data_IF_432649515937
#
_entry.id   IF_432649515937
#
_cell.length_a   1.000
_cell.length_b   1.000
_cell.length_c   1.000
_cell.angle_alpha   90.00
_cell.angle_beta   90.00
_cell.angle_gamma   90.00
#
_symmetry.space_group_name_H-M   'P 1'
#
loop_
_entity.id
_entity.type
_entity.pdbx_description
1 polymer ?
#
# COMPACT_ATOMS: atom_id res chain seq x y z
N UNK A 1 -0.79 -24.85 -1.93
CA UNK A 1 0.05 -24.01 -1.79
C UNK A 1 -0.30 -23.48 -0.08
N UNK A 2 1.04 -23.66 0.29
CA UNK A 2 1.00 -23.30 1.65
C UNK A 2 2.11 -21.62 1.93
N UNK A 3 0.79 -21.13 2.73
CA UNK A 3 1.16 -19.58 2.70
C UNK A 3 2.46 -19.65 3.58
N UNK A 4 3.64 -18.87 3.06
CA UNK A 4 4.70 -18.53 4.13
C UNK A 4 4.47 -17.98 5.32
N UNK A 5 5.28 -18.12 6.20
CA UNK A 5 5.36 -17.63 7.45
C UNK A 5 6.09 -16.19 7.68
N UNK A 6 4.90 -15.31 8.04
CA UNK A 6 5.95 -14.05 7.98
C UNK A 6 6.18 -13.97 9.45
N UNK A 7 7.36 -13.20 10.00
CA UNK A 7 7.35 -13.01 11.50
C UNK A 7 7.64 -11.17 11.01
N UNK A 8 7.00 -10.92 11.70
CA UNK A 8 7.17 -9.41 11.75
C UNK A 8 8.67 -9.73 12.65
N UNK A 9 9.56 -8.09 12.52
CA UNK A 9 10.81 -7.62 13.36
C UNK A 9 10.67 -6.70 13.71
N UNK A 10 11.05 -5.37 13.23
CA UNK A 10 10.69 -4.30 13.59
C UNK A 10 10.25 -3.04 12.61
N UNK A 11 9.47 -1.84 13.26
CA UNK A 11 9.85 -0.62 11.99
C UNK A 11 10.55 0.69 12.37
N UNK A 12 11.26 0.91 11.19
CA UNK A 12 11.98 2.07 10.97
C UNK A 12 11.33 3.15 11.01
N UNK A 13 11.42 4.38 12.14
CA UNK A 13 10.31 5.67 11.79
C UNK A 13 11.29 6.71 10.83
N UNK A 14 10.94 7.04 9.63
CA UNK A 14 11.28 7.84 8.59
C UNK A 14 10.98 9.59 9.76
N UNK A 15 11.43 10.94 8.90
CA UNK A 15 11.27 11.99 9.51
C UNK A 15 10.54 12.99 8.60
N UNK A 16 8.96 12.44 8.22
CA UNK A 16 8.26 13.19 7.81
C UNK A 16 6.85 12.56 7.79
N UNK A 17 5.71 12.78 7.16
CA UNK A 17 4.45 12.21 8.40
C UNK A 17 3.21 12.21 6.85
N UNK A 18 4.23 11.65 5.65
CA UNK A 18 3.46 11.91 4.31
C UNK A 18 3.62 10.68 3.84
N UNK A 19 3.68 10.60 2.50
CA UNK A 19 3.81 9.94 0.99
C UNK A 19 5.42 8.99 1.47
N UNK A 20 5.96 7.79 1.77
CA UNK A 20 7.20 7.22 1.36
C UNK A 20 7.18 6.07 0.23
N UNK A 21 8.39 5.53 -0.26
CA UNK A 21 8.63 5.01 -1.24
C UNK A 21 9.72 3.91 -1.02
N UNK A 22 10.01 3.01 -1.68
CA UNK A 22 11.11 2.33 -1.28
C UNK A 22 11.83 2.41 -2.48
N UNK A 23 12.86 3.11 -2.73
CA UNK A 23 14.35 3.24 -3.87
C UNK A 23 14.74 1.71 -4.35
N UNK A 24 15.08 1.19 -3.17
CA UNK A 24 16.12 -0.28 -3.77
C UNK A 24 16.54 -0.73 -2.02
N UNK A 25 16.82 -1.69 -2.07
CA UNK A 25 17.86 -2.64 -0.89
C UNK A 25 19.01 -3.26 -1.56
N UNK A 26 20.02 -3.33 -0.84
CA UNK A 26 21.22 -4.24 -1.28
C UNK A 26 22.17 -4.35 0.10
N UNK A 27 22.92 -5.54 -0.16
CA UNK A 27 23.61 -5.81 0.90
C UNK A 27 25.15 -5.14 1.01
N UNK A 28 25.94 -4.29 1.95
CA UNK A 28 27.25 -3.98 2.23
C UNK A 28 28.01 -4.68 3.21
N UNK A 29 29.05 -4.83 2.94
CA UNK A 29 30.06 -6.04 3.52
C UNK A 29 30.38 -5.64 5.22
N UNK A 30 30.12 -4.03 5.54
CA UNK A 30 30.03 -3.35 6.84
C UNK A 30 28.51 -3.07 7.31
N UNK A 31 27.78 -2.34 6.86
CA UNK A 31 26.30 -2.51 7.45
C UNK A 31 25.58 -3.42 6.96
N UNK A 32 26.03 -4.40 6.50
CA UNK A 32 24.38 -5.31 6.34
C UNK A 32 23.67 -4.79 5.28
N UNK A 33 22.54 -5.33 5.10
CA UNK A 33 21.13 -4.87 4.59
C UNK A 33 20.88 -3.32 4.65
N UNK A 34 21.38 -2.64 3.97
CA UNK A 34 20.89 -1.57 3.50
C UNK A 34 19.35 -0.98 2.52
N UNK A 35 18.80 0.05 3.04
CA UNK A 35 17.32 0.45 2.61
C UNK A 35 18.33 1.73 1.79
N UNK A 36 17.44 1.57 0.30
CA UNK A 36 17.07 3.28 0.17
C UNK A 36 15.74 3.73 -0.05
N UNK A 37 15.24 4.88 0.43
CA UNK A 37 14.13 5.15 0.96
C UNK A 37 13.70 6.60 0.45
N UNK A 38 12.39 7.25 0.10
CA UNK A 38 11.98 8.26 -0.76
C UNK A 38 10.56 8.94 0.20
N UNK A 39 10.96 10.08 0.81
CA UNK A 39 9.80 10.74 1.49
C UNK A 39 9.11 11.66 0.43
N UNK A 40 8.16 11.78 0.11
CA UNK A 40 7.62 13.02 -0.17
C UNK A 40 6.04 13.75 0.43
N UNK A 41 6.60 14.68 0.71
CA UNK A 41 6.07 15.64 1.79
C UNK A 41 5.36 17.13 1.69
N UNK A 42 4.19 17.54 2.55
CA UNK A 42 3.79 18.72 2.19
C UNK A 42 2.80 19.12 1.69
N UNK A 43 1.75 19.48 0.57
CA UNK A 43 1.02 20.00 -0.02
C UNK A 43 2.02 20.89 -1.51
N UNK A 44 3.10 21.48 -1.24
CA UNK A 44 4.43 21.46 -2.32
C UNK A 44 5.00 19.90 -3.02
N UNK A 45 5.09 18.78 -2.53
CA UNK A 45 5.49 17.71 -2.50
C UNK A 45 7.06 17.74 -3.03
N UNK A 46 7.83 18.57 -1.57
CA UNK A 46 8.95 18.55 -1.37
C UNK A 46 9.46 16.91 -0.70
N UNK A 47 10.88 16.67 -1.46
CA UNK A 47 11.22 15.60 -1.36
C UNK A 47 12.26 15.08 -0.26
N UNK A 48 12.93 14.16 0.34
CA UNK A 48 13.62 13.46 1.33
C UNK A 48 14.27 12.42 0.64
N UNK A 49 15.30 12.06 1.07
CA UNK A 49 16.20 10.73 0.46
C UNK A 49 16.64 10.60 1.57
N UNK A 50 16.86 8.90 1.79
CA UNK A 50 17.13 8.27 2.78
C UNK A 50 18.80 6.92 2.92
N UNK A 51 19.15 6.62 3.72
CA UNK A 51 20.17 5.46 3.29
C UNK A 51 20.05 5.21 4.68
N UNK A 52 19.56 4.25 4.94
CA UNK A 52 19.23 3.28 5.85
C UNK A 52 19.36 2.07 6.46
N UNK A 53 19.89 1.44 7.36
CA UNK A 53 20.01 0.35 8.07
C UNK A 53 18.90 -0.31 8.29
N UNK A 54 19.13 -1.83 8.04
CA UNK A 54 17.53 -2.36 8.99
C UNK A 54 18.07 -2.24 10.54
N UNK A 55 18.48 -1.55 11.55
CA UNK A 55 18.69 -1.08 12.97
C UNK A 55 17.67 0.50 12.98
N UNK A 56 17.69 0.92 11.71
CA UNK A 56 16.90 2.37 11.59
C UNK A 56 17.71 3.76 11.74
N UNK A 57 19.49 3.14 11.54
CA UNK A 57 20.18 4.21 11.48
C UNK A 57 20.63 4.66 9.92
N UNK A 58 20.62 6.04 9.75
CA UNK A 58 20.08 7.10 9.01
C UNK A 58 22.01 6.97 8.31
N UNK A 59 22.03 6.04 7.41
CA UNK A 59 23.74 6.34 6.83
C UNK A 59 23.84 7.69 6.42
N UNK A 60 23.01 7.90 5.03
CA UNK A 60 23.01 9.61 4.85
C UNK A 60 21.72 9.91 4.30
N UNK A 61 21.31 11.03 4.03
CA UNK A 61 20.35 11.73 4.18
C UNK A 61 20.44 12.79 3.24
N UNK A 62 19.42 13.49 2.20
CA UNK A 62 19.44 14.34 1.14
C UNK A 62 17.91 15.04 1.41
N UNK A 63 17.53 16.05 1.66
CA UNK A 63 16.16 16.63 2.14
C UNK A 63 16.25 17.91 1.43
N UNK A 64 14.74 18.25 0.81
CA UNK A 64 14.67 19.55 0.23
C UNK A 64 14.26 21.08 1.16
N UNK A 65 13.77 20.39 2.13
CA UNK A 65 13.81 20.70 3.84
C UNK A 65 13.00 21.85 3.50
N UNK A 66 11.71 21.87 2.62
CA UNK A 66 10.66 22.98 2.71
C UNK A 66 11.38 24.15 2.04
N UNK A 67 11.77 23.64 0.62
CA UNK A 67 12.89 24.65 -0.37
C UNK A 67 13.74 25.60 0.79
N UNK A 68 14.68 25.12 1.44
CA UNK A 68 15.82 25.36 2.00
C UNK A 68 16.88 24.89 1.19
N UNK A 69 16.94 23.47 0.70
CA UNK A 69 17.83 23.08 -0.34
C UNK A 69 17.83 22.63 -1.40
N UNK A 70 17.88 23.85 -2.47
CA UNK A 70 17.04 24.07 -3.58
C UNK A 70 18.23 23.41 -4.79
N UNK A 71 19.12 23.16 -4.43
CA UNK A 71 19.89 22.29 -4.97
C UNK A 71 20.53 20.57 -4.30
N UNK A 72 19.53 20.07 -4.30
CA UNK A 72 20.05 18.66 -3.91
C UNK A 72 20.40 17.93 -4.99
N UNK A 73 21.18 16.82 -4.67
CA UNK A 73 21.72 16.01 -5.91
C UNK A 73 20.81 14.79 -5.15
N UNK A 74 20.19 14.10 -6.21
CA UNK A 74 19.43 12.79 -5.40
C UNK A 74 20.60 11.62 -5.29
N UNK A 75 20.50 10.45 -4.04
CA UNK A 75 21.18 9.41 -3.78
C UNK A 75 21.53 8.44 -4.61
N UNK A 76 23.11 8.61 -4.98
CA UNK A 76 23.30 7.28 -6.05
C UNK A 76 22.91 5.93 -5.30
N UNK A 77 22.19 5.26 -5.65
CA UNK A 77 21.20 4.09 -5.53
C UNK A 77 22.59 2.96 -6.79
N UNK A 78 22.94 2.07 -5.99
CA UNK A 78 23.90 1.15 -6.66
C UNK A 78 23.19 0.25 -7.68
N UNK A 79 23.93 0.25 -8.76
CA UNK A 79 23.17 -0.46 -9.83
C UNK A 79 22.71 -1.89 -9.76
N UNK A 80 22.89 -2.81 -8.61
CA UNK A 80 23.09 -4.08 -7.95
C UNK A 80 21.76 -4.10 -7.02
N UNK A 81 21.12 -2.44 -6.57
CA UNK A 81 20.17 -2.80 -5.43
C UNK A 81 19.26 -3.40 -6.50
N UNK A 82 17.92 -4.17 -5.48
CA UNK A 82 17.00 -4.84 -5.60
C UNK A 82 16.00 -3.50 -5.74
N UNK A 83 14.97 -3.34 -6.82
CA UNK A 83 14.34 -2.20 -6.32
C UNK A 83 12.63 -2.80 -6.69
N UNK A 84 12.04 -2.10 -5.78
CA UNK A 84 10.04 -2.49 -6.27
C UNK A 84 9.83 -2.96 -7.17
N UNK A 85 8.86 -3.62 -7.48
CA UNK A 85 8.28 -3.89 -8.78
C UNK A 85 6.68 -3.72 -9.01
N UNK A 86 6.36 -2.59 -10.05
CA UNK A 86 4.47 -2.49 -9.86
C UNK A 86 4.26 -3.54 -10.46
N UNK A 87 3.08 -3.15 -9.67
CA UNK A 87 1.94 -4.51 -9.91
C UNK A 87 1.69 -4.92 -11.57
N UNK A 88 2.53 -5.45 -12.58
CA UNK A 88 2.17 -6.07 -13.43
C UNK A 88 1.55 -7.95 -13.12
N UNK A 89 1.57 -8.72 -12.62
CA UNK A 89 1.01 -10.07 -11.97
C UNK A 89 -0.10 -9.73 -11.69
N UNK A 90 -0.29 -8.76 -11.02
CA UNK A 90 -1.37 -8.81 -10.18
C UNK A 90 -2.58 -7.54 -10.65
N UNK A 91 -2.11 -6.97 -12.17
CA UNK A 91 -3.34 -5.94 -12.43
C UNK A 91 -4.62 -6.03 -12.67
N UNK A 92 -5.00 -7.78 -12.62
CA UNK A 92 -6.41 -8.15 -12.75
C UNK A 92 -6.88 -7.21 -11.44
N UNK A 93 -6.09 -7.02 -10.45
CA UNK A 93 -6.99 -6.57 -9.13
C UNK A 93 -7.04 -5.05 -9.75
N UNK A 94 -6.72 -3.82 -10.52
CA UNK A 94 -6.98 -2.76 -10.68
C UNK A 94 -8.14 -3.04 -11.83
N UNK A 95 -8.86 -1.48 -11.23
CA UNK A 95 -10.54 -0.96 -11.26
C UNK A 95 -10.30 0.57 -11.17
N UNK A 96 -11.25 1.02 -12.67
CA UNK A 96 -11.50 2.51 -12.21
C UNK A 96 -12.87 2.55 -12.88
N UNK A 97 -14.14 2.90 -11.78
CA UNK A 97 -15.20 3.36 -11.75
C UNK A 97 -15.75 4.62 -12.49
N UNK A 98 -16.63 5.43 -11.28
CA UNK A 98 -16.69 6.49 -11.41
C UNK A 98 -15.77 7.75 -11.08
N UNK A 99 -16.37 9.05 -11.14
CA UNK A 99 -15.76 9.81 -10.39
C UNK A 99 -15.65 10.33 -8.44
N UNK A 100 -14.97 10.13 -7.82
CA UNK A 100 -14.56 10.39 -6.69
C UNK A 100 -15.50 10.98 -5.59
N UNK A 101 -16.09 12.02 -6.45
CA UNK A 101 -17.68 12.41 -5.71
C UNK A 101 -18.38 13.05 -6.66
N UNK A 102 -19.69 13.05 -6.27
CA UNK A 102 -20.42 13.69 -7.34
C UNK A 102 -22.24 13.23 -6.80
N UNK A 103 -23.10 13.17 -8.14
CA UNK A 103 -24.72 12.92 -8.32
C UNK A 103 -24.44 11.18 -8.06
N UNK A 104 -25.22 10.35 -7.22
CA UNK A 104 -25.36 9.29 -7.76
C UNK A 104 -26.34 8.38 -9.13
N UNK A 105 -27.40 9.62 -9.18
CA UNK A 105 -28.48 9.26 -10.22
C UNK A 105 -27.56 9.96 -11.64
N UNK A 106 -27.08 11.02 -11.19
CA UNK A 106 -26.72 11.46 -13.02
C UNK A 106 -25.59 10.60 -12.96
N UNK A 107 -24.60 10.59 -12.86
CA UNK A 107 -23.76 9.48 -12.80
C UNK A 107 -23.09 7.93 -13.06
N UNK A 108 -25.23 7.78 -12.47
CA UNK A 108 -25.53 5.90 -12.32
C UNK A 108 -24.65 5.46 -11.45
N UNK A 109 -23.85 5.84 -10.56
CA UNK A 109 -22.74 4.87 -9.56
C UNK A 109 -22.68 3.65 -9.51
N UNK A 110 -23.96 3.21 -9.17
CA UNK A 110 -24.67 1.75 -8.96
C UNK A 110 -23.96 0.74 -10.17
N UNK A 111 -24.19 1.41 -11.53
CA UNK A 111 -24.06 0.40 -12.67
C UNK A 111 -21.93 0.96 -13.31
N UNK A 112 -22.04 1.28 -12.63
CA UNK A 112 -20.43 1.48 -12.78
C UNK A 112 -19.13 1.07 -11.74
N UNK A 113 -19.83 1.41 -10.50
CA UNK A 113 -18.91 0.18 -9.39
C UNK A 113 -18.84 -0.92 -9.40
N UNK A 114 -17.42 -1.46 -8.61
CA UNK A 114 -17.84 -2.91 -8.47
C UNK A 114 -18.67 -3.16 -7.44
N UNK A 115 -19.51 -3.86 -7.22
CA UNK A 115 -21.10 -4.46 -6.06
C UNK A 115 -19.77 -4.86 -4.79
N UNK A 116 -20.39 -4.67 -3.69
CA UNK A 116 -19.99 -5.76 -2.49
C UNK A 116 -21.01 -6.40 -1.90
N UNK A 117 -20.75 -7.39 -1.30
CA UNK A 117 -21.84 -8.11 -0.32
C UNK A 117 -22.03 -7.16 0.55
N UNK A 118 -23.28 -7.67 1.34
CA UNK A 118 -23.91 -7.31 2.64
C UNK A 118 -22.98 -7.43 3.29
N UNK A 119 -22.58 -8.89 3.41
CA UNK A 119 -21.76 -9.23 4.97
C UNK A 119 -20.00 -8.23 4.53
N UNK A 120 -19.63 -7.72 3.26
CA UNK A 120 -18.48 -7.20 3.55
C UNK A 120 -18.59 -5.66 3.73
N UNK A 121 -19.43 -5.40 3.19
CA UNK A 121 -20.27 -3.60 3.74
C UNK A 121 -20.53 -4.02 5.31
N UNK A 122 -20.96 -4.83 5.72
CA UNK A 122 -20.71 -4.42 7.39
C UNK A 122 -19.32 -4.59 7.93
N UNK A 123 -18.28 -5.52 7.73
CA UNK A 123 -16.86 -5.44 7.84
C UNK A 123 -16.65 -4.51 7.73
N UNK A 124 -16.73 -3.95 6.51
CA UNK A 124 -15.90 -2.75 6.19
C UNK A 124 -16.55 -1.33 7.04
N UNK A 125 -17.50 -1.65 7.55
CA UNK A 125 -18.19 -0.27 7.94
C UNK A 125 -18.15 -0.81 9.78
N UNK A 126 -17.69 -1.68 9.88
CA UNK A 126 -17.55 -1.84 11.31
C UNK A 126 -15.73 -1.38 11.78
N UNK A 127 -15.17 -2.18 10.74
CA UNK A 127 -13.80 -1.48 10.54
C UNK A 127 -13.42 -0.49 10.26
N UNK A 128 -14.13 0.40 9.74
CA UNK A 128 -13.71 1.88 9.50
C UNK A 128 -15.02 2.57 10.30
N UNK A 129 -15.48 2.23 11.43
CA UNK A 129 -16.83 2.67 12.26
C UNK A 129 -17.20 3.64 11.38
N UNK A 130 -17.81 3.48 10.33
CA UNK A 130 -19.12 3.93 9.50
C UNK A 130 -20.76 4.43 10.47
N UNK A 131 -21.21 5.14 10.47
CA UNK A 131 -22.37 5.12 11.34
C UNK A 131 -23.95 4.11 10.46
N UNK A 132 -23.54 3.68 9.39
CA UNK A 132 -24.32 2.40 9.03
C UNK A 132 -23.53 1.94 7.54
N UNK A 133 -23.85 0.59 7.24
CA UNK A 133 -23.15 -0.50 6.49
C UNK A 133 -23.97 -0.05 4.83
N UNK A 134 -24.89 0.31 5.23
CA UNK A 134 -25.90 1.03 3.92
C UNK A 134 -25.78 2.29 3.29
N UNK A 135 -24.54 2.71 3.59
CA UNK A 135 -23.66 4.03 3.28
C UNK A 135 -22.57 3.50 2.18
N UNK A 136 -22.47 2.45 2.47
CA UNK A 136 -21.06 1.99 1.14
C UNK A 136 -22.14 1.05 -0.03
N UNK A 137 -22.05 1.99 -0.77
CA UNK A 137 -22.39 1.56 -2.38
C UNK A 137 -21.49 0.99 -2.87
N UNK A 138 -20.44 0.91 -2.91
CA UNK A 138 -19.47 -0.38 -3.35
C UNK A 138 -17.68 0.32 -3.66
N UNK A 139 -17.44 -0.54 -4.54
CA UNK A 139 -15.82 -0.04 -4.60
C UNK A 139 -15.72 0.82 -6.04
N UNK A 140 -15.21 2.00 -5.98
CA UNK A 140 -15.45 2.72 -6.98
C UNK A 140 -13.55 2.64 -7.75
N UNK A 141 -12.63 2.25 -7.75
CA UNK A 141 -11.50 2.46 -7.93
C UNK A 141 -11.17 1.43 -7.09
N UNK A 142 -9.88 0.88 -7.42
CA UNK A 142 -9.09 0.17 -6.90
C UNK A 142 -7.14 -0.37 -7.60
N UNK A 143 -6.68 -0.10 -7.21
CA UNK A 143 -5.19 0.43 -7.92
C UNK A 143 -3.92 -0.26 -6.85
N UNK A 144 -3.28 -1.25 -7.69
CA UNK A 144 -2.21 -1.82 -6.82
C UNK A 144 -1.22 -0.96 -7.28
N UNK A 145 -0.28 -0.22 -6.04
CA UNK A 145 0.38 0.30 -6.14
C UNK A 145 1.98 -0.34 -6.50
N UNK A 146 1.98 -1.32 -5.46
CA UNK A 146 3.58 -2.27 -5.59
C UNK A 146 3.17 -3.70 -5.16
N UNK A 147 3.98 -4.84 -5.57
CA UNK A 147 3.58 -6.43 -5.58
C UNK A 147 5.10 -6.36 -5.22
N UNK A 148 5.15 -7.91 -4.49
CA UNK A 148 6.37 -8.76 -4.20
C UNK A 148 5.75 -10.12 -4.67
N UNK A 149 6.43 -10.78 -5.97
CA UNK A 149 6.18 -12.23 -5.75
C UNK A 149 6.97 -13.55 -4.82
N UNK A 150 6.20 -13.78 -4.33
CA UNK A 150 6.29 -15.08 -3.09
C UNK A 150 6.50 -16.45 -3.76
N UNK A 151 5.89 -16.80 -4.40
CA UNK A 151 5.93 -17.99 -5.05
C UNK A 151 5.56 -17.54 -6.19
N UNK A 152 5.83 -17.87 -7.36
CA UNK A 152 5.53 -17.48 -9.25
C UNK A 152 4.85 -18.41 -9.66
N UNK A 153 3.84 -19.12 -10.42
CA UNK A 153 3.12 -17.75 -10.59
C UNK A 153 2.25 -17.11 -10.02
N UNK A 154 1.89 -17.62 -8.62
CA UNK A 154 0.53 -17.41 -8.04
C UNK A 154 0.51 -17.00 -6.55
N UNK A 155 1.44 -16.71 -5.76
CA UNK A 155 1.67 -16.21 -5.02
C UNK A 155 2.30 -14.29 -4.75
N UNK A 156 1.51 -13.79 -3.98
CA UNK A 156 2.61 -12.62 -3.92
C UNK A 156 1.87 -12.18 -3.18
N UNK A 157 2.51 -10.59 -2.35
CA UNK A 157 2.19 -9.73 -1.40
C UNK A 157 1.91 -8.74 -2.32
N UNK A 158 0.96 -7.82 -2.10
CA UNK A 158 0.31 -6.13 -2.74
C UNK A 158 0.05 -5.32 -1.65
N UNK A 159 0.57 -4.34 -2.10
CA UNK A 159 0.47 -2.58 -1.50
C UNK A 159 -0.77 -2.19 -2.15
N UNK A 160 -1.78 -1.57 -2.33
CA UNK A 160 -3.47 -1.79 -2.74
C UNK A 160 -4.07 -0.28 -2.23
N UNK A 161 -4.35 0.61 -2.84
CA UNK A 161 -5.30 2.11 -2.54
C UNK A 161 -6.44 1.62 -3.83
N UNK A 162 -7.48 1.66 -2.69
CA UNK A 162 -8.70 1.65 -3.10
C UNK A 162 -9.71 3.21 -2.26
N UNK A 163 -10.87 2.94 -3.53
CA UNK A 163 -12.12 3.90 -2.86
C UNK A 163 -13.22 3.36 -3.37
N UNK A 164 -13.55 3.49 -1.83
CA UNK A 164 -15.13 2.92 -1.50
C UNK A 164 -16.20 4.32 -2.05
N UNK A 165 -17.29 4.19 -2.94
CA UNK A 165 -17.93 4.99 -2.93
C UNK A 165 -19.21 4.53 -1.77
N UNK A 166 -19.13 6.51 -1.14
CA UNK A 166 -19.94 6.17 -0.08
C UNK A 166 -21.35 7.17 0.11
N UNK A 167 -22.52 7.22 0.31
CA UNK A 167 -23.60 7.64 0.25
C UNK A 167 -23.78 8.59 1.34
N UNK A 168 -23.76 9.71 0.53
CA UNK A 168 -24.44 10.87 1.82
C UNK A 168 -25.59 11.13 2.09
N UNK A 169 -25.57 11.45 3.60
CA UNK A 169 -27.40 11.82 4.35
C UNK A 169 -28.07 12.31 3.02
N UNK A 170 -27.38 13.86 2.90
CA UNK A 170 -27.81 14.93 2.21
C UNK A 170 -27.16 15.32 1.21
N UNK A 171 -27.71 16.05 0.08
CA UNK A 171 -26.58 16.82 -1.01
C UNK A 171 -25.97 17.45 -0.28
N UNK A 172 -24.13 18.07 -0.69
CA UNK A 172 -23.84 18.56 -0.28
C UNK A 172 -23.32 19.82 -1.46
N UNK A 173 -22.80 21.03 -0.82
CA UNK A 173 -21.99 21.65 -2.42
C UNK A 173 -20.22 21.80 -2.40
N UNK A 174 -19.64 21.10 -2.90
CA UNK A 174 -18.21 21.32 -2.69
C UNK A 174 -17.71 23.17 -3.05
N UNK A 175 -16.40 23.13 -2.72
CA UNK A 175 -15.60 24.36 -2.75
C UNK A 175 -15.69 25.01 -3.70
N UNK A 176 -16.51 24.30 -5.20
CA UNK A 176 -16.03 24.95 -6.21
C UNK A 176 -17.89 25.36 -6.64
N UNK A 177 -18.98 24.74 -5.81
CA UNK A 177 -20.63 25.09 -5.58
C UNK A 177 -21.17 23.78 -6.38
N UNK A 178 -20.30 22.77 -6.56
CA UNK A 178 -20.74 21.54 -7.50
C UNK A 178 -21.75 20.57 -6.47
N UNK A 179 -22.69 20.28 -6.81
CA UNK A 179 -23.50 19.34 -6.28
C UNK A 179 -23.13 17.67 -6.17
N UNK A 180 -22.94 16.88 -4.79
CA UNK A 180 -22.78 16.12 -4.68
C UNK A 180 -23.42 15.07 -3.77
N UNK A 181 -24.13 13.99 -3.80
CA UNK A 181 -24.45 13.29 -2.80
C UNK A 181 -23.79 11.66 -2.64
N UNK A 182 -22.94 11.98 -3.00
CA UNK A 182 -21.59 10.33 -2.69
C UNK A 182 -20.53 11.20 -2.42
N UNK A 183 -19.42 10.70 -1.90
CA UNK A 183 -18.08 10.66 -2.08
C UNK A 183 -17.29 9.72 -1.56
N UNK A 184 -15.98 9.36 -1.75
CA UNK A 184 -15.45 8.61 -1.97
C UNK A 184 -14.18 8.37 -0.47
N UNK A 185 -14.28 7.16 0.49
CA UNK A 185 -13.25 6.42 1.57
C UNK A 185 -12.16 6.16 0.65
N UNK A 186 -10.97 6.64 0.96
CA UNK A 186 -9.81 5.85 0.56
C UNK A 186 -9.07 5.11 1.54
N UNK A 187 -8.89 3.62 1.12
CA UNK A 187 -8.33 3.07 1.98
C UNK A 187 -6.72 2.19 1.25
N UNK A 188 -5.90 1.93 2.07
CA UNK A 188 -4.89 1.28 1.97
C UNK A 188 -4.43 -0.06 2.66
N UNK A 189 -4.16 -0.95 1.82
CA UNK A 189 -3.74 -2.50 2.77
C UNK A 189 -2.68 -2.83 1.52
N UNK A 190 -2.18 -3.73 2.58
CA UNK A 190 -1.36 -4.69 2.29
C UNK A 190 -1.40 -6.18 2.64
N UNK A 191 -1.72 -6.72 1.46
CA UNK A 191 -2.50 -8.77 1.98
C UNK A 191 -1.89 -9.59 1.27
N UNK A 192 -1.83 -10.43 1.48
CA UNK A 192 -1.42 -11.99 -0.05
C UNK A 192 -2.45 -11.80 -0.67
N UNK A 193 -2.65 -11.91 -2.04
CA UNK A 193 -3.29 -12.19 -3.49
C UNK A 193 -2.59 -13.46 -3.84
N UNK A 194 -3.18 -14.39 -4.33
CA UNK A 194 -3.46 -15.74 -5.14
C UNK A 194 -4.33 -15.76 -6.61
N UNK A 195 -3.59 -15.77 -7.55
CA UNK A 195 -4.15 -15.56 -8.55
C UNK A 195 -4.75 -16.57 -8.97
N UNK A 196 -4.48 -17.59 -8.54
CA UNK A 196 -4.90 -19.57 -8.50
C UNK A 196 -6.41 -19.71 -8.42
N UNK A 197 -6.68 -18.76 -7.16
CA UNK A 197 -7.93 -19.13 -6.59
C UNK A 197 -8.56 -17.53 -6.65
N UNK A 198 -8.40 -16.90 -7.20
CA UNK A 198 -8.97 -15.33 -7.53
C UNK A 198 -9.50 -15.40 -8.66
N UNK A 199 -10.99 -16.09 -8.53
CA UNK A 199 -11.86 -16.48 -9.79
C UNK A 199 -12.69 -15.00 -9.48
N UNK A 200 -12.91 -14.22 -8.40
CA UNK A 200 -13.07 -12.75 -8.33
C UNK A 200 -13.05 -11.67 -7.30
N UNK A 201 -12.22 -11.12 -7.71
CA UNK A 201 -11.85 -10.21 -6.38
C UNK A 201 -12.40 -10.48 -4.89
N UNK A 202 -12.05 -10.91 -4.30
CA UNK A 202 -12.27 -10.53 -3.10
C UNK A 202 -11.65 -9.76 -2.05
N UNK A 203 -12.68 -8.84 -1.99
CA UNK A 203 -12.71 -7.77 -1.43
C UNK A 203 -12.62 -8.23 0.48
N UNK A 204 -12.53 -9.46 0.12
CA UNK A 204 -12.44 -10.50 1.97
C UNK A 204 -11.07 -10.13 1.92
N UNK A 205 -10.04 -10.17 0.82
CA UNK A 205 -8.74 -9.53 1.07
C UNK A 205 -8.22 -8.41 1.90
N UNK A 206 -9.42 -7.48 1.50
CA UNK A 206 -9.42 -6.19 2.17
C UNK A 206 -9.39 -6.47 3.68
N UNK A 207 -9.87 -7.58 4.72
CA UNK A 207 -10.17 -7.42 5.86
C UNK A 207 -9.26 -8.72 6.61
N UNK A 208 -8.00 -9.10 5.55
CA UNK A 208 -6.87 -9.74 6.10
C UNK A 208 -5.63 -8.50 6.62
N UNK A 209 -5.07 -8.98 7.03
CA UNK A 209 -4.24 -8.30 7.43
C UNK A 209 -2.98 -8.91 7.31
N UNK A 210 -1.94 -8.66 7.18
CA UNK A 210 -0.50 -8.85 7.52
C UNK A 210 0.03 -9.34 9.05
N UNK A 211 0.84 -10.18 9.94
CA UNK A 211 0.72 -10.75 10.55
C UNK A 211 1.79 -9.69 11.99
N UNK A 212 1.29 -9.33 12.87
CA UNK A 212 2.41 -8.50 13.83
C UNK A 212 2.00 -6.79 13.95
N UNK A 213 1.43 -5.94 12.66
CA UNK A 213 1.32 -4.74 13.02
C UNK A 213 0.02 -4.13 12.43
N UNK A 214 -0.78 -3.15 12.20
CA UNK A 214 -1.68 -2.60 11.56
C UNK A 214 -1.05 -1.84 10.49
N UNK A 215 -1.29 -1.98 9.72
CA UNK A 215 -0.71 -0.89 8.42
C UNK A 215 -1.80 0.92 8.33
N UNK A 216 -0.99 1.68 8.32
CA UNK A 216 -1.53 2.82 8.14
C UNK A 216 -2.42 3.21 6.46
N UNK A 217 -0.49 3.60 5.53
CA UNK A 217 -0.85 3.80 4.36
C UNK A 217 -0.19 2.84 3.56
N UNK A 218 0.01 1.83 3.35
CA UNK A 218 1.08 1.27 2.98
C UNK A 218 1.25 1.15 0.95
N UNK A 219 2.16 2.11 1.23
CA UNK A 219 2.40 2.76 -0.77
C UNK A 219 3.16 2.11 -1.41
N UNK A 220 4.30 1.11 -0.51
CA UNK A 220 4.91 0.06 -1.23
C UNK A 220 5.87 -0.75 -1.01
N UNK A 221 6.39 -2.19 -1.60
CA UNK A 221 6.81 -3.24 -0.78
C UNK A 221 8.15 -3.86 -2.01
N UNK A 222 8.95 -4.41 -1.05
CA UNK A 222 10.42 -5.16 -1.70
C UNK A 222 10.24 -6.48 -0.79
N UNK A 223 10.81 -7.34 -1.76
CA UNK A 223 11.64 -8.88 -0.98
C UNK A 223 12.71 -8.76 -1.27
N UNK A 224 13.96 -8.64 -0.21
CA UNK A 224 15.53 -8.92 0.12
C UNK A 224 16.12 -9.34 0.49
N UNK A 225 16.61 -10.54 0.37
CA UNK A 225 17.36 -11.12 1.22
C UNK A 225 16.13 -12.00 2.74
N UNK A 226 15.43 -12.45 2.42
CA UNK A 226 14.30 -12.97 3.11
C UNK A 226 13.54 -12.15 4.31
N UNK A 227 13.50 -10.75 3.85
CA UNK A 227 12.93 -9.85 4.49
C UNK A 227 11.66 -8.94 3.60
N UNK A 228 10.77 -9.00 4.08
CA UNK A 228 9.84 -8.37 3.55
C UNK A 228 9.74 -6.51 4.18
N UNK A 229 10.10 -5.85 3.26
CA UNK A 229 9.66 -3.88 3.51
C UNK A 229 8.88 -4.06 3.19
N UNK A 230 7.94 -2.74 3.63
CA UNK A 230 6.47 -2.25 3.38
C UNK A 230 6.91 -0.62 3.92
N UNK A 231 6.75 0.13 2.77
CA UNK A 231 6.77 1.61 2.41
C UNK A 231 5.49 1.97 3.19
N UNK A 232 4.73 2.50 4.57
CA UNK A 232 3.48 2.39 5.22
C UNK A 232 3.39 3.95 5.34
N UNK A 233 2.73 4.51 4.57
CA UNK A 233 3.02 6.11 4.68
C UNK A 233 2.14 6.73 5.93
N UNK A 234 2.95 7.94 6.64
CA UNK A 234 2.42 8.50 7.82
C UNK A 234 0.84 9.22 7.89
N UNK A 235 0.41 9.40 9.01
CA UNK A 235 -1.10 10.18 8.80
C UNK A 235 -1.08 11.19 10.20
N UNK A 236 -1.52 12.03 10.45
CA UNK A 236 -1.81 13.36 11.44
C UNK A 236 -0.24 13.52 11.96
N UNK A 237 -0.16 12.86 13.17
CA UNK A 237 1.65 13.35 14.15
C UNK A 237 2.26 11.48 13.55
N UNK A 238 1.63 10.94 13.24
CA UNK A 238 2.70 9.54 12.91
C UNK A 238 3.48 9.42 11.66
N UNK A 239 4.34 9.95 11.70
CA UNK A 239 5.64 9.72 10.60
C UNK A 239 5.79 8.47 10.14
N UNK A 240 5.74 8.78 8.66
CA UNK A 240 6.26 7.55 7.51
C UNK A 240 6.88 6.10 8.00
N UNK A 241 6.87 5.22 7.68
CA UNK A 241 8.18 4.04 8.80
C UNK A 241 8.30 3.08 7.20
N UNK A 242 8.72 2.49 8.10
CA UNK A 242 9.39 1.24 6.67
C UNK A 242 9.16 -0.37 7.73
N UNK A 243 8.38 -1.26 7.21
CA UNK A 243 7.80 -2.53 8.42
C UNK A 243 8.37 -3.22 7.79
N UNK A 244 9.28 -4.00 8.96
CA UNK A 244 10.40 -5.06 8.62
C UNK A 244 9.86 -6.59 8.87
N UNK A 245 9.59 -7.82 8.13
CA UNK A 245 9.32 -8.78 8.25
C UNK A 245 10.67 -10.09 7.70
N UNK A 246 10.46 -10.80 8.62
CA UNK A 246 11.21 -12.13 7.98
C UNK A 246 10.15 -13.13 7.33
N UNK A 247 10.74 -13.50 6.21
CA UNK A 247 9.62 -14.39 5.49
C UNK A 247 10.55 -15.96 5.66
N UNK A 248 9.52 -17.20 5.62
CA UNK A 248 10.10 -18.45 6.14
C UNK A 248 9.13 -18.75 5.06
N UNK A 249 9.84 -19.40 3.94
CA UNK A 249 8.83 -20.03 2.64
C UNK A 249 8.89 -21.27 3.14
N UNK A 250 7.62 -22.41 2.85
CA UNK A 250 7.19 -23.51 3.37
C UNK A 250 8.58 -24.64 2.86
N UNK A 251 9.35 -25.59 3.60
CA UNK A 251 10.26 -26.69 2.62
C UNK A 251 9.51 -26.82 1.61
N UNK A 252 10.67 -27.02 0.30
CA UNK A 252 9.50 -27.79 -0.94
C UNK A 252 10.07 -28.79 -0.70
N UNK A 253 9.09 -29.90 -0.08
CA UNK A 253 9.17 -30.98 -0.86
C UNK A 253 9.92 -31.59 -1.77
N UNK A 254 11.08 -31.93 -1.26
CA UNK A 254 11.74 -32.15 -2.61
C UNK A 254 11.56 -33.32 -3.39
N UNK A 255 10.82 -33.42 -4.34
CA UNK A 255 10.06 -34.59 -5.18
C UNK A 255 11.24 -35.23 -5.68
N UNK A 256 11.30 -35.97 -4.65
CA UNK A 256 12.56 -36.82 -5.08
C UNK A 256 12.18 -37.38 -6.83
N UNK A 257 12.10 -36.98 -7.89
CA UNK A 257 12.46 -38.06 -8.88
C UNK A 257 13.78 -37.82 -9.22
N UNK A 258 14.42 -39.02 -8.75
CA UNK A 258 14.76 -40.22 -9.38
C UNK A 258 15.23 -40.45 -10.39
#
# INVERSE_FOLDING_TARGET
MIIPTLTYLTSISLKHQEDCSLLGAVTDDTSGTILYVEEIYSADAWVAQHKITLKGEFLESIDEDFGVNDHITPLSIPSQAVKPQRGWHTMTLNYAGPRHRGMRETERVVDVIKPLSIAMKMALAQRFKLEAPLIIIGMAESYVLAEIPLTRPNLFIVCRRMRLAIALPETKLDERGQTYDYDTLVIYRAHFHRRDTSSETLVEDLLEELPGITLNRPMDCLLYADHIFIADGGSGDLPSRIHVWHLQLPESEETGDE
#
